data_IF_294579206906
#
_entry.id   IF_294579206906
#
_cell.length_a   1.000
_cell.length_b   1.000
_cell.length_c   1.000
_cell.angle_alpha   90.00
_cell.angle_beta   90.00
_cell.angle_gamma   90.00
#
_symmetry.space_group_name_H-M   'P 1'
#
loop_
_entity.id
_entity.type
_entity.pdbx_description
1 polymer ?
#
# COMPACT_ATOMS: atom_id res chain seq x y z
N UNK A 1 8.71 2.14 -41.14
CA UNK A 1 9.00 3.84 -40.18
C UNK A 1 7.59 4.97 -40.83
N UNK A 2 7.50 5.30 -39.68
CA UNK A 2 6.57 6.50 -40.63
C UNK A 2 7.07 7.51 -39.31
N UNK A 3 6.57 9.35 -40.10
CA UNK A 3 6.44 10.18 -39.08
C UNK A 3 5.36 10.80 -38.79
N UNK A 4 5.21 10.72 -37.25
CA UNK A 4 3.65 10.72 -36.96
C UNK A 4 3.61 12.13 -36.23
N UNK A 5 2.57 13.18 -35.85
CA UNK A 5 2.40 13.93 -34.98
C UNK A 5 1.72 13.29 -33.51
N UNK A 6 2.71 13.69 -32.73
CA UNK A 6 2.13 13.18 -31.18
C UNK A 6 1.48 13.38 -30.76
N UNK A 7 0.58 14.30 -31.07
CA UNK A 7 -1.06 14.74 -30.49
C UNK A 7 -2.08 13.51 -31.19
N UNK A 8 -1.55 13.03 -32.06
CA UNK A 8 -2.54 11.65 -32.68
C UNK A 8 -1.63 10.56 -32.30
N UNK A 9 -1.51 10.45 -31.47
CA UNK A 9 -1.00 9.08 -30.39
C UNK A 9 -1.55 8.51 -29.36
N UNK A 10 -2.16 7.52 -28.65
CA UNK A 10 -2.74 7.31 -27.90
C UNK A 10 -1.81 6.82 -27.04
N UNK A 11 -1.75 6.50 -25.60
CA UNK A 11 -1.11 5.59 -24.67
C UNK A 11 -1.72 4.37 -24.41
N UNK A 12 -0.87 3.46 -23.94
CA UNK A 12 -1.70 2.09 -24.13
C UNK A 12 -2.50 2.51 -22.69
N UNK A 13 -3.95 1.82 -22.84
CA UNK A 13 -5.00 2.22 -21.62
C UNK A 13 -4.20 1.21 -20.06
N UNK A 14 -3.39 0.22 -20.75
CA UNK A 14 -2.36 -0.54 -19.23
C UNK A 14 -1.52 -0.20 -18.73
N UNK A 15 -0.73 0.67 -19.31
CA UNK A 15 0.46 1.56 -19.43
C UNK A 15 1.04 1.44 -18.23
N UNK A 16 0.24 2.39 -17.38
CA UNK A 16 -0.10 2.63 -15.78
C UNK A 16 -0.17 1.81 -14.74
N UNK A 17 -0.60 0.69 -15.41
CA UNK A 17 -1.00 -0.25 -14.33
C UNK A 17 0.38 -0.73 -14.01
N UNK A 18 1.22 -1.01 -15.40
CA UNK A 18 2.19 -1.93 -14.64
C UNK A 18 3.91 -0.99 -14.98
N UNK A 19 4.03 0.19 -15.26
CA UNK A 19 5.08 0.97 -15.50
C UNK A 19 4.88 2.10 -14.64
N UNK A 20 5.84 2.65 -14.22
CA UNK A 20 6.02 4.15 -13.38
C UNK A 20 6.55 5.52 -14.51
N UNK A 21 6.10 6.85 -14.45
CA UNK A 21 7.03 7.52 -15.18
C UNK A 21 8.35 7.97 -14.35
N UNK A 22 9.02 8.09 -15.40
CA UNK A 22 10.97 8.62 -14.83
C UNK A 22 10.12 9.41 -14.17
N UNK A 23 10.52 9.99 -12.91
CA UNK A 23 10.54 11.23 -12.09
C UNK A 23 12.10 11.90 -11.69
N UNK A 24 12.01 12.62 -11.00
CA UNK A 24 13.15 13.80 -10.25
C UNK A 24 14.29 13.76 -11.38
N UNK A 25 15.89 13.14 -11.09
CA UNK A 25 17.13 13.93 -11.95
C UNK A 25 17.25 12.37 -12.99
N UNK A 26 16.71 11.47 -13.21
CA UNK A 26 16.69 10.79 -14.25
C UNK A 26 15.60 11.44 -15.50
N UNK A 27 14.82 11.74 -14.68
CA UNK A 27 13.52 12.32 -15.61
C UNK A 27 14.72 13.32 -16.48
N UNK A 28 15.22 14.21 -15.42
CA UNK A 28 15.59 15.22 -16.36
C UNK A 28 16.82 15.73 -17.27
N UNK A 29 17.45 14.36 -16.66
CA UNK A 29 18.89 13.66 -17.54
C UNK A 29 18.31 13.26 -19.24
N UNK A 30 17.06 12.31 -18.99
CA UNK A 30 16.40 12.02 -20.00
C UNK A 30 15.89 12.80 -20.83
N UNK A 31 15.31 14.01 -20.31
CA UNK A 31 15.09 15.52 -21.00
C UNK A 31 16.05 15.78 -22.06
N UNK A 32 16.91 16.05 -21.18
CA UNK A 32 18.33 16.52 -21.58
C UNK A 32 18.89 15.95 -22.61
N UNK A 33 18.64 14.71 -22.61
CA UNK A 33 19.79 13.50 -23.70
C UNK A 33 18.47 13.35 -25.31
N UNK A 34 17.40 13.98 -24.96
CA UNK A 34 16.47 13.91 -25.70
C UNK A 34 16.27 15.37 -26.73
N UNK A 35 16.66 16.75 -25.99
CA UNK A 35 16.84 17.66 -26.53
C UNK A 35 17.94 17.84 -27.21
N UNK A 36 18.89 17.23 -26.64
CA UNK A 36 20.35 17.23 -27.22
C UNK A 36 20.59 16.48 -28.59
N UNK A 37 19.81 15.45 -28.77
CA UNK A 37 20.49 14.51 -30.10
C UNK A 37 19.09 13.64 -30.42
N UNK A 38 17.57 14.23 -30.10
CA UNK A 38 16.52 14.14 -30.67
C UNK A 38 16.03 12.64 -29.94
N UNK A 39 14.70 11.90 -30.43
CA UNK A 39 14.51 10.79 -30.28
C UNK A 39 15.42 9.79 -31.15
N UNK A 40 16.26 9.15 -30.72
CA UNK A 40 16.97 7.90 -31.61
C UNK A 40 16.79 6.77 -31.82
N UNK A 41 15.94 5.97 -30.96
CA UNK A 41 15.01 4.82 -31.58
C UNK A 41 13.38 5.60 -31.85
N UNK A 42 12.83 4.66 -32.68
CA UNK A 42 11.64 4.99 -32.71
C UNK A 42 10.53 4.65 -31.84
N UNK A 43 9.46 4.51 -31.75
CA UNK A 43 8.26 4.42 -30.92
C UNK A 43 7.85 3.55 -31.68
N UNK A 44 7.19 2.34 -30.83
CA UNK A 44 6.90 1.19 -31.23
C UNK A 44 5.00 1.45 -31.44
N UNK A 45 4.24 1.33 -31.95
CA UNK A 45 2.75 1.81 -32.15
C UNK A 45 1.89 0.73 -32.91
N UNK A 46 0.63 0.50 -32.41
CA UNK A 46 -0.04 -0.01 -33.31
C UNK A 46 -0.21 0.60 -34.62
N UNK A 47 -1.42 -0.49 -35.76
CA UNK A 47 -1.86 0.99 -36.90
C UNK A 47 -3.14 1.69 -35.95
N UNK A 48 -3.60 1.28 -35.22
CA UNK A 48 -4.38 2.31 -34.61
C UNK A 48 -3.99 3.71 -33.50
N UNK A 49 -2.71 3.85 -33.84
CA UNK A 49 -1.79 4.64 -33.20
C UNK A 49 -1.44 4.38 -31.63
N UNK A 50 -1.82 3.76 -30.96
CA UNK A 50 -1.60 2.99 -29.63
C UNK A 50 -0.17 2.88 -29.03
N UNK A 51 0.15 3.39 -28.26
CA UNK A 51 2.07 3.10 -28.10
C UNK A 51 1.93 2.20 -27.48
N UNK A 52 2.84 1.48 -28.05
CA UNK A 52 2.88 0.00 -27.36
C UNK A 52 4.56 0.08 -26.64
N UNK A 53 5.54 0.82 -26.88
CA UNK A 53 6.64 0.85 -26.74
C UNK A 53 6.93 2.38 -26.81
N UNK A 54 7.76 3.65 -25.71
CA UNK A 54 8.41 4.84 -25.72
C UNK A 54 7.87 5.94 -25.27
N UNK A 55 6.52 5.23 -24.58
CA UNK A 55 5.33 5.92 -23.51
C UNK A 55 6.70 7.59 -23.25
N UNK A 56 7.57 7.01 -22.16
CA UNK A 56 8.43 8.07 -21.54
C UNK A 56 9.30 9.05 -23.03
N UNK A 57 9.52 8.57 -24.18
CA UNK A 57 10.22 9.56 -24.92
C UNK A 57 8.91 10.41 -25.71
N UNK A 58 7.53 9.79 -25.73
CA UNK A 58 6.25 11.01 -26.01
C UNK A 58 6.13 11.90 -25.27
N UNK A 59 6.15 11.34 -23.61
CA UNK A 59 6.22 12.36 -22.97
C UNK A 59 7.20 13.07 -23.17
N UNK A 60 8.21 12.97 -23.03
CA UNK A 60 9.75 13.89 -23.37
C UNK A 60 9.30 14.77 -24.50
N UNK A 61 9.23 14.48 -25.39
CA UNK A 61 8.79 15.29 -26.62
C UNK A 61 7.58 16.37 -26.85
N UNK A 62 6.38 16.00 -25.72
CA UNK A 62 5.52 16.71 -25.83
C UNK A 62 5.75 18.10 -24.56
N UNK A 63 6.94 17.54 -23.48
CA UNK A 63 7.42 18.75 -22.71
C UNK A 63 8.15 19.64 -23.27
N UNK A 64 9.17 19.13 -24.34
CA UNK A 64 10.30 19.73 -25.37
C UNK A 64 9.14 20.97 -26.39
N UNK A 65 8.06 20.62 -26.34
CA UNK A 65 7.61 21.05 -27.68
C UNK A 65 7.66 20.35 -29.24
N UNK A 66 8.17 19.08 -28.97
CA UNK A 66 8.19 18.51 -30.33
C UNK A 66 7.03 17.71 -30.93
N UNK A 67 6.51 18.53 -32.29
CA UNK A 67 5.34 17.80 -32.20
C UNK A 67 5.14 16.40 -33.46
N UNK A 68 6.40 15.92 -33.94
CA UNK A 68 6.38 14.80 -34.73
C UNK A 68 7.40 13.58 -34.13
N UNK A 69 7.16 12.30 -34.27
CA UNK A 69 8.39 11.44 -33.82
C UNK A 69 8.14 10.41 -35.22
N UNK A 70 9.57 9.81 -34.96
CA UNK A 70 9.48 8.75 -35.91
C UNK A 70 8.56 7.32 -35.37
N UNK A 71 7.74 6.57 -36.03
CA UNK A 71 7.12 5.62 -34.91
C UNK A 71 7.61 4.05 -35.89
N UNK A 72 7.64 3.14 -35.94
CA UNK A 72 7.21 2.00 -36.08
C UNK A 72 5.84 1.36 -35.73
N UNK A 73 5.36 1.05 -37.05
CA UNK A 73 3.68 0.27 -36.82
C UNK A 73 4.19 -1.41 -36.98
N UNK A 74 3.55 -1.75 -35.85
CA UNK A 74 3.98 -2.80 -35.97
C UNK A 74 2.11 -3.55 -35.96
N UNK A 75 1.87 -4.75 -36.49
CA UNK A 75 0.77 -5.57 -36.78
C UNK A 75 0.98 -6.59 -35.58
N UNK A 76 -0.36 -6.76 -35.29
CA UNK A 76 -1.09 -7.55 -33.58
C UNK A 76 -1.54 -8.28 -34.19
N UNK A 77 -1.58 -9.56 -33.96
CA UNK A 77 -3.18 -10.46 -34.23
C UNK A 77 -4.45 -10.49 -33.02
N UNK A 78 -3.80 -9.95 -32.03
CA UNK A 78 -4.60 -9.90 -30.69
C UNK A 78 -3.85 -9.42 -29.70
N UNK A 79 -4.81 -8.65 -29.03
CA UNK A 79 -4.10 -7.94 -27.66
C UNK A 79 -2.87 -8.39 -26.92
N UNK A 80 -3.30 -10.13 -26.57
CA UNK A 80 -2.24 -10.40 -25.76
C UNK A 80 -0.65 -10.93 -26.50
N UNK A 81 -0.88 -10.31 -27.83
CA UNK A 81 0.85 -9.71 -28.71
C UNK A 81 1.09 -8.55 -28.30
N UNK A 82 0.30 -7.55 -28.13
CA UNK A 82 0.61 -6.12 -27.98
C UNK A 82 0.95 -5.91 -26.58
N UNK A 83 0.25 -6.66 -25.28
CA UNK A 83 0.20 -6.65 -24.37
C UNK A 83 1.77 -6.93 -23.91
N UNK A 84 2.30 -8.71 -24.65
CA UNK A 84 3.41 -9.16 -24.22
C UNK A 84 4.46 -8.19 -25.36
N UNK A 85 4.68 -7.47 -26.35
CA UNK A 85 5.34 -6.60 -26.77
C UNK A 85 5.89 -5.35 -25.80
N UNK A 86 4.91 -4.53 -25.12
CA UNK A 86 4.74 -3.41 -24.00
C UNK A 86 5.47 -3.96 -23.13
N UNK A 87 5.18 -5.41 -22.60
CA UNK A 87 5.57 -5.62 -21.10
C UNK A 87 7.43 -6.47 -21.66
N UNK A 88 7.55 -6.97 -22.33
CA UNK A 88 8.83 -7.49 -23.02
C UNK A 88 10.08 -6.33 -23.52
N UNK A 89 9.15 -4.89 -24.14
CA UNK A 89 10.21 -3.91 -24.68
C UNK A 89 10.70 -2.92 -23.73
N UNK A 90 9.85 -3.04 -22.70
CA UNK A 90 10.38 -2.46 -21.29
C UNK A 90 11.38 -3.24 -20.50
N UNK A 91 10.95 -4.39 -20.71
CA UNK A 91 12.25 -5.41 -19.60
C UNK A 91 13.59 -5.20 -20.35
N UNK A 92 13.61 -5.74 -21.63
CA UNK A 92 14.63 -5.53 -22.18
C UNK A 92 15.52 -3.86 -21.97
N UNK A 93 14.71 -2.73 -22.31
CA UNK A 93 15.47 -1.36 -22.51
C UNK A 93 16.14 -0.78 -21.44
N UNK A 94 15.43 -1.77 -20.70
CA UNK A 94 15.65 -0.81 -19.41
C UNK A 94 17.11 -0.83 -18.39
N UNK A 95 17.07 -2.78 -18.50
CA UNK A 95 18.17 -3.67 -17.59
C UNK A 95 17.88 -3.65 -16.32
N UNK A 96 16.90 -2.74 -15.71
CA UNK A 96 16.37 -2.52 -14.37
C UNK A 96 14.80 -2.74 -14.27
N UNK A 97 14.34 -3.97 -13.83
CA UNK A 97 12.84 -4.01 -13.02
C UNK A 97 12.61 -2.79 -12.56
N UNK A 98 12.50 -1.34 -12.42
CA UNK A 98 12.39 -0.66 -11.83
C UNK A 98 10.86 -0.50 -11.81
N UNK A 99 10.54 -0.16 -10.44
CA UNK A 99 9.46 0.97 -10.21
C UNK A 99 8.74 -0.08 -9.37
N UNK A 100 7.64 0.16 -9.03
CA UNK A 100 7.16 -0.51 -7.68
C UNK A 100 6.86 -1.82 -7.44
N UNK A 101 7.17 -2.49 -6.21
CA UNK A 101 7.67 -3.80 -6.06
C UNK A 101 5.87 -4.30 -7.23
N UNK A 102 4.69 -3.66 -6.82
CA UNK A 102 3.61 -4.16 -7.22
C UNK A 102 3.43 -4.31 -8.48
N UNK A 103 3.86 -2.70 -9.43
CA UNK A 103 3.83 -3.26 -10.89
C UNK A 103 4.53 -4.14 -11.35
N UNK A 104 6.03 -4.48 -10.72
CA UNK A 104 6.73 -5.89 -10.93
C UNK A 104 5.75 -7.00 -10.91
N UNK A 105 5.11 -7.42 -9.48
CA UNK A 105 4.77 -8.60 -9.37
C UNK A 105 3.26 -8.52 -10.63
N UNK A 106 2.48 -7.37 -10.92
CA UNK A 106 1.95 -7.54 -12.24
C UNK A 106 2.13 -7.70 -13.41
N UNK A 107 3.39 -7.39 -13.68
CA UNK A 107 4.20 -7.05 -15.02
C UNK A 107 4.19 -9.58 -14.91
N UNK A 108 4.97 -9.77 -13.57
CA UNK A 108 5.30 -10.89 -14.26
C UNK A 108 3.89 -11.67 -13.77
N UNK A 109 3.03 -11.20 -13.07
CA UNK A 109 1.53 -11.90 -13.17
C UNK A 109 0.79 -12.20 -14.66
N UNK A 110 1.43 -11.15 -15.33
CA UNK A 110 0.93 -10.64 -16.61
C UNK A 110 1.13 -12.03 -17.90
N UNK A 111 2.65 -11.65 -17.52
CA UNK A 111 3.53 -12.62 -18.63
C UNK A 111 3.24 -13.85 -18.31
N UNK A 112 3.68 -14.62 -17.62
CA UNK A 112 2.75 -15.83 -16.68
C UNK A 112 1.59 -16.14 -16.90
N UNK A 113 0.34 -15.47 -17.25
CA UNK A 113 -0.70 -15.60 -18.18
C UNK A 113 -0.62 -15.78 -19.54
N UNK A 114 0.14 -14.87 -20.37
CA UNK A 114 0.46 -14.65 -21.63
C UNK A 114 1.08 -15.90 -22.16
N UNK A 115 1.84 -16.44 -21.50
CA UNK A 115 2.73 -18.02 -22.19
C UNK A 115 2.08 -18.60 -21.38
N UNK A 116 0.91 -18.61 -20.78
CA UNK A 116 0.23 -19.90 -20.24
C UNK A 116 1.07 -21.01 -19.30
N UNK A 117 2.24 -20.57 -18.53
CA UNK A 117 2.60 -20.70 -17.67
C UNK A 117 2.11 -21.11 -16.03
N UNK A 118 1.69 -22.40 -15.54
CA UNK A 118 0.93 -23.13 -14.87
C UNK A 118 2.36 -23.70 -13.80
N UNK A 119 2.22 -22.99 -12.59
CA UNK A 119 2.64 -23.52 -11.24
C UNK A 119 2.65 -25.45 -10.86
N UNK A 120 3.18 -26.14 -10.80
CA UNK A 120 2.65 -27.15 -10.82
C UNK A 120 2.25 -28.68 -11.48
N UNK A 121 2.45 -28.32 -12.76
CA UNK A 121 2.03 -29.20 -14.26
C UNK A 121 3.70 -29.53 -14.48
N UNK A 122 3.86 -31.07 -14.52
CA UNK A 122 5.25 -31.36 -14.84
C UNK A 122 4.94 -31.73 -16.39
N UNK A 123 3.89 -31.90 -17.33
CA UNK A 123 3.68 -32.28 -18.02
C UNK A 123 3.69 -31.13 -19.14
N UNK A 124 4.39 -30.13 -18.86
CA UNK A 124 4.73 -29.43 -19.73
C UNK A 124 6.02 -29.15 -20.36
N UNK A 125 6.96 -30.05 -20.32
CA UNK A 125 7.92 -30.48 -20.86
C UNK A 125 7.85 -30.85 -22.79
N UNK A 126 6.95 -31.35 -22.99
CA UNK A 126 7.09 -31.55 -24.25
C UNK A 126 6.61 -30.54 -25.57
N UNK A 127 5.78 -29.01 -24.98
CA UNK A 127 5.53 -27.87 -25.99
C UNK A 127 6.28 -27.24 -25.72
N UNK A 128 7.69 -27.11 -27.24
CA UNK A 128 8.93 -26.43 -27.09
C UNK A 128 8.76 -24.82 -27.77
N UNK A 129 7.23 -24.16 -27.89
CA UNK A 129 6.54 -22.83 -27.47
C UNK A 129 5.93 -22.18 -26.35
N UNK A 130 6.15 -22.50 -24.81
CA UNK A 130 5.95 -22.25 -23.85
C UNK A 130 6.70 -21.92 -22.76
N UNK A 131 7.03 -20.67 -22.35
CA UNK A 131 8.28 -20.52 -21.98
C UNK A 131 7.72 -20.87 -20.23
N UNK A 132 8.96 -21.53 -19.16
CA UNK A 132 9.45 -21.98 -18.10
C UNK A 132 9.09 -20.85 -16.88
N UNK A 133 8.94 -20.82 -16.20
CA UNK A 133 8.62 -19.99 -14.86
C UNK A 133 10.49 -19.72 -14.90
N UNK A 134 11.29 -20.67 -14.99
CA UNK A 134 12.61 -20.10 -14.53
C UNK A 134 13.31 -19.50 -15.87
N UNK A 135 12.70 -19.94 -16.93
CA UNK A 135 13.08 -18.80 -18.43
C UNK A 135 12.44 -17.32 -18.54
N UNK A 136 11.09 -17.29 -17.72
CA UNK A 136 10.74 -16.39 -17.25
C UNK A 136 11.56 -15.45 -16.58
N UNK A 137 12.28 -16.06 -15.50
CA UNK A 137 12.94 -15.29 -14.39
C UNK A 137 14.23 -15.32 -15.05
N UNK A 138 15.16 -15.67 -15.57
CA UNK A 138 16.29 -15.14 -16.19
C UNK A 138 16.09 -14.53 -17.35
N UNK A 139 14.75 -14.09 -17.94
CA UNK A 139 14.37 -12.87 -18.85
C UNK A 139 14.59 -11.97 -18.30
N UNK A 140 13.76 -11.66 -16.70
CA UNK A 140 13.71 -10.35 -16.16
C UNK A 140 15.09 -10.51 -15.33
N UNK A 141 16.08 -10.97 -15.34
CA UNK A 141 17.47 -10.82 -14.65
C UNK A 141 17.55 -11.30 -13.15
N UNK A 142 16.68 -12.10 -12.91
CA UNK A 142 16.30 -12.31 -11.45
C UNK A 142 16.53 -14.21 -11.26
N UNK A 143 16.25 -14.66 -10.28
CA UNK A 143 15.89 -15.96 -9.53
C UNK A 143 14.45 -16.21 -9.54
N UNK A 144 14.24 -17.37 -9.53
CA UNK A 144 12.84 -18.14 -9.65
C UNK A 144 12.00 -17.49 -8.14
N UNK A 145 12.51 -17.56 -6.76
CA UNK A 145 12.51 -17.36 -5.71
C UNK A 145 11.90 -15.45 -5.69
N UNK A 146 13.23 -14.76 -6.14
CA UNK A 146 12.65 -13.32 -6.78
C UNK A 146 11.45 -13.21 -7.08
N UNK A 147 11.41 -13.95 -8.40
CA UNK A 147 10.20 -13.65 -9.37
C UNK A 147 8.70 -14.15 -7.98
N UNK A 148 8.88 -15.44 -7.94
CA UNK A 148 7.73 -15.66 -7.03
C UNK A 148 7.41 -14.33 -5.79
N UNK A 149 8.28 -13.98 -5.22
CA UNK A 149 8.30 -12.80 -3.78
C UNK A 149 7.44 -11.52 -4.47
N UNK A 150 7.96 -10.93 -6.07
CA UNK A 150 7.42 -10.11 -6.69
C UNK A 150 5.99 -10.59 -6.91
N UNK A 151 5.67 -11.40 -7.39
CA UNK A 151 4.10 -12.18 -7.41
C UNK A 151 3.18 -11.83 -6.49
N UNK A 152 3.74 -12.20 -5.32
CA UNK A 152 2.77 -12.30 -4.11
C UNK A 152 3.04 -10.72 -3.62
N UNK A 153 3.79 -9.81 -3.92
CA UNK A 153 3.84 -8.71 -4.01
C UNK A 153 2.93 -7.50 -4.83
N UNK A 154 2.23 -8.53 -5.90
CA UNK A 154 1.15 -7.85 -6.76
C UNK A 154 -0.01 -7.31 -5.92
N UNK A 155 -0.18 -8.39 -4.83
CA UNK A 155 -1.82 -8.53 -4.24
C UNK A 155 -1.18 -7.54 -2.74
N UNK A 156 -0.27 -6.63 -2.85
CA UNK A 156 -0.22 -5.14 -1.57
C UNK A 156 -1.18 -4.47 -2.03
N UNK A 157 -1.72 -4.52 -0.36
CA UNK A 157 -2.57 -3.53 0.02
C UNK A 157 -2.04 -2.07 -0.46
N UNK A 158 -3.14 -0.61 -0.98
CA UNK A 158 -2.30 0.36 -1.66
C UNK A 158 -1.55 1.12 -0.26
N UNK A 159 -1.87 1.26 0.65
CA UNK A 159 -1.18 1.58 1.78
C UNK A 159 0.41 0.98 1.95
N UNK A 160 -0.08 -0.53 2.20
CA UNK A 160 1.39 -1.33 1.92
C UNK A 160 2.49 -0.82 0.71
N UNK A 161 2.15 -1.09 -0.19
CA UNK A 161 2.96 -0.62 -1.21
C UNK A 161 3.63 1.07 -1.44
N UNK A 162 2.55 1.76 -0.84
CA UNK A 162 3.21 3.09 -0.80
C UNK A 162 4.40 3.28 0.62
N UNK A 163 4.42 2.53 1.46
CA UNK A 163 5.45 1.94 2.49
C UNK A 163 6.40 1.58 1.80
N UNK A 164 6.33 0.50 0.64
CA UNK A 164 7.38 -0.04 0.04
C UNK A 164 8.15 0.76 -0.60
N UNK A 165 7.16 1.61 -1.56
CA UNK A 165 7.51 1.99 -2.47
C UNK A 165 8.69 3.72 -2.09
N UNK A 166 8.29 4.28 -0.52
CA UNK A 166 9.14 5.39 -0.07
C UNK A 166 9.84 4.27 0.83
N UNK A 167 10.44 3.23 0.97
CA UNK A 167 11.26 2.58 1.26
C UNK A 167 11.03 2.47 3.12
N UNK A 168 9.91 3.22 3.87
CA UNK A 168 9.65 2.92 4.98
C UNK A 168 9.59 1.54 5.26
N UNK A 169 8.89 0.78 4.55
CA UNK A 169 9.15 -0.79 4.63
C UNK A 169 10.24 -1.56 3.46
N UNK A 170 10.52 -2.44 4.15
CA UNK A 170 11.51 -3.24 2.93
C UNK A 170 10.52 -4.26 2.21
N UNK A 171 10.74 -5.04 1.10
CA UNK A 171 10.38 -6.13 0.32
C UNK A 171 9.57 -7.19 0.94
N UNK A 172 10.75 -7.65 1.51
CA UNK A 172 11.61 -8.44 2.54
C UNK A 172 10.19 -8.62 4.15
N UNK A 173 10.20 -7.26 4.53
CA UNK A 173 9.16 -7.33 5.51
C UNK A 173 7.63 -6.76 5.22
N UNK A 174 7.40 -6.44 3.95
CA UNK A 174 5.75 -6.35 3.31
C UNK A 174 5.86 -7.92 3.19
N UNK A 175 6.61 -8.77 2.37
CA UNK A 175 5.93 -10.39 2.39
C UNK A 175 6.21 -10.97 3.42
N UNK A 176 6.73 -10.54 4.62
CA UNK A 176 6.23 -11.14 5.89
C UNK A 176 4.87 -10.86 6.67
N UNK A 177 4.68 -9.67 6.68
CA UNK A 177 3.43 -8.89 6.74
C UNK A 177 2.12 -9.66 5.92
N UNK A 178 1.96 -9.92 4.76
CA UNK A 178 1.56 -10.09 3.99
C UNK A 178 1.45 -11.75 4.04
N UNK A 179 2.30 -12.58 4.49
CA UNK A 179 1.92 -14.09 4.81
C UNK A 179 1.12 -14.45 6.20
N UNK A 180 1.42 -13.46 6.65
CA UNK A 180 0.89 -13.72 8.61
C UNK A 180 -0.41 -13.07 8.72
N UNK A 181 -0.50 -11.75 8.23
CA UNK A 181 -1.62 -10.82 8.42
C UNK A 181 -2.99 -11.12 7.69
N UNK A 182 -3.91 -10.45 7.36
CA UNK A 182 -5.04 -10.28 6.55
C UNK A 182 -4.83 -9.40 6.16
N UNK A 183 -5.91 -8.55 5.22
CA UNK A 183 -5.78 -7.03 4.74
C UNK A 183 -6.02 -6.60 5.43
N UNK A 184 -7.18 -6.78 7.08
CA UNK A 184 -7.69 -6.02 7.64
C UNK A 184 -6.64 -5.47 8.72
N UNK A 185 -6.03 -6.44 9.24
CA UNK A 185 -4.81 -6.87 10.11
C UNK A 185 -3.72 -5.90 9.39
N UNK A 186 -3.39 -6.18 8.10
CA UNK A 186 -2.36 -5.30 7.51
C UNK A 186 -2.69 -3.36 7.88
N UNK A 187 -4.33 -3.03 7.74
CA UNK A 187 -4.55 -1.67 7.62
C UNK A 187 -4.63 -1.65 9.50
N UNK A 188 -4.84 -2.26 9.91
CA UNK A 188 -4.97 -2.04 11.76
C UNK A 188 -3.03 -1.77 11.64
N UNK A 189 -2.31 -2.80 11.40
CA UNK A 189 -0.37 -3.02 11.24
C UNK A 189 -0.28 -1.03 10.83
N UNK A 190 -0.44 -0.75 10.04
CA UNK A 190 -0.21 0.46 9.29
C UNK A 190 -0.61 1.86 10.34
N UNK A 191 -1.77 1.67 10.31
CA UNK A 191 -2.47 2.54 11.34
C UNK A 191 -1.53 2.93 12.20
N UNK A 192 -0.82 1.71 12.85
CA UNK A 192 -0.06 1.78 14.48
C UNK A 192 0.86 1.62 14.67
N UNK A 193 1.78 2.19 13.18
CA UNK A 193 3.13 2.82 13.17
C UNK A 193 2.98 4.00 12.55
N UNK A 194 4.08 4.30 13.14
CA UNK A 194 5.17 5.05 13.00
C UNK A 194 5.41 5.47 11.58
N UNK A 195 4.94 5.99 10.96
CA UNK A 195 5.62 6.11 9.18
C UNK A 195 6.41 7.07 8.91
N UNK A 196 6.91 7.84 9.71
CA UNK A 196 7.87 9.19 9.50
C UNK A 196 9.08 8.01 9.67
N UNK A 197 9.40 7.22 10.04
CA UNK A 197 11.17 6.28 10.13
C UNK A 197 10.66 5.21 9.19
N UNK A 198 12.02 4.29 8.95
CA UNK A 198 11.69 2.98 8.77
C UNK A 198 11.74 2.12 9.65
N UNK A 199 10.47 1.34 9.21
CA UNK A 199 10.11 0.36 9.98
C UNK A 199 11.09 -1.03 9.91
N UNK A 200 10.88 -1.48 10.85
CA UNK A 200 12.08 -2.63 11.12
C UNK A 200 11.23 -4.54 11.23
N UNK A 201 11.87 -5.16 10.89
CA UNK A 201 11.30 -6.13 10.19
C UNK A 201 11.08 -6.73 11.47
N UNK A 202 11.52 -6.91 12.90
CA UNK A 202 11.36 -6.76 14.15
C UNK A 202 10.50 -6.39 15.14
N UNK A 203 10.14 -5.04 14.35
CA UNK A 203 8.52 -4.35 15.10
C UNK A 203 7.69 -5.01 14.57
N UNK A 204 7.76 -5.42 13.24
CA UNK A 204 6.48 -6.18 12.71
C UNK A 204 6.58 -7.43 13.19
N UNK A 205 7.69 -8.43 13.86
CA UNK A 205 7.70 -9.32 14.17
C UNK A 205 6.83 -9.43 15.63
N UNK A 206 7.03 -8.66 16.16
CA UNK A 206 7.19 -8.35 17.62
C UNK A 206 5.20 -8.05 17.56
N UNK A 207 4.89 -6.99 16.67
CA UNK A 207 3.09 -6.89 16.38
C UNK A 207 2.73 -8.02 16.27
N UNK A 208 2.80 -8.77 15.24
CA UNK A 208 2.53 -10.30 14.78
C UNK A 208 2.45 -10.89 15.70
N UNK A 209 3.77 -11.58 16.62
CA UNK A 209 3.66 -12.38 18.23
C UNK A 209 2.79 -11.97 18.86
N UNK A 210 2.39 -10.70 19.41
CA UNK A 210 1.06 -10.37 20.62
C UNK A 210 0.11 -10.25 19.43
N UNK A 211 -0.25 -10.04 18.66
CA UNK A 211 -1.61 -10.59 17.88
C UNK A 211 -2.08 -12.10 17.85
N UNK A 212 -0.91 -12.74 17.60
CA UNK A 212 -1.18 -14.38 17.91
C UNK A 212 -1.17 -14.57 19.12
N UNK A 213 -0.60 -14.00 20.27
CA UNK A 213 -0.70 -14.81 21.55
C UNK A 213 -2.16 -13.63 22.18
N UNK A 214 -2.71 -12.71 21.43
CA UNK A 214 -4.31 -12.33 21.59
C UNK A 214 -5.56 -12.79 21.06
N UNK A 215 -5.18 -13.26 19.94
CA UNK A 215 -5.91 -14.27 19.30
C UNK A 215 -6.37 -15.66 19.95
N UNK A 216 -5.15 -16.01 20.32
CA UNK A 216 -5.06 -17.68 21.14
C UNK A 216 -5.72 -17.74 22.26
N UNK A 217 -5.45 -16.08 23.34
CA UNK A 217 -6.41 -16.06 24.55
C UNK A 217 -7.61 -16.07 24.51
N UNK A 218 -8.16 -15.19 23.26
CA UNK A 218 -9.32 -14.76 22.54
C UNK A 218 -10.34 -16.05 22.49
N UNK A 219 -9.10 -17.34 22.21
CA UNK A 219 -10.48 -18.40 20.92
C UNK A 219 -10.32 -19.60 22.42
N UNK A 220 -9.44 -19.09 23.52
CA UNK A 220 -9.51 -19.59 24.84
C UNK A 220 -10.62 -19.70 25.73
N UNK A 221 -11.07 -18.07 25.86
CA UNK A 221 -12.37 -17.73 25.92
C UNK A 221 -13.86 -17.69 25.53
N UNK A 222 -13.44 -18.02 24.00
CA UNK A 222 -14.83 -18.37 23.02
C UNK A 222 -14.86 -19.97 23.36
N UNK A 223 -13.82 -20.50 23.87
CA UNK A 223 -14.34 -22.15 24.26
C UNK A 223 -14.59 -22.27 25.70
N UNK A 224 -14.11 -21.49 26.48
CA UNK A 224 -15.02 -21.77 28.08
C UNK A 224 -16.53 -21.01 28.52
N UNK A 225 -16.81 -19.99 27.25
CA UNK A 225 -18.19 -19.47 27.01
C UNK A 225 -18.62 -20.65 26.81
N UNK A 226 -18.41 -20.94 25.34
CA UNK A 226 -18.94 -22.38 25.16
C UNK A 226 -19.59 -23.04 25.78
N UNK A 227 -18.43 -24.03 26.47
CA UNK A 227 -18.90 -24.18 27.71
C UNK A 227 -19.62 -24.47 28.60
N UNK A 228 -19.61 -23.15 28.86
CA UNK A 228 -20.50 -22.44 30.26
C UNK A 228 -21.95 -22.44 29.50
N UNK A 229 -22.53 -21.80 28.10
CA UNK A 229 -23.33 -21.90 27.60
C UNK A 229 -24.36 -23.22 27.91
N UNK A 230 -23.19 -24.55 27.25
CA UNK A 230 -23.53 -25.96 27.03
C UNK A 230 -24.42 -26.40 28.70
N UNK A 231 -23.51 -25.90 30.06
CA UNK A 231 -23.68 -26.20 31.02
C UNK A 231 -24.60 -25.43 31.60
N UNK A 232 -25.69 -24.24 31.12
CA UNK A 232 -26.27 -23.83 31.02
C UNK A 232 -27.63 -24.30 30.53
N UNK A 233 -27.51 -24.60 29.39
CA UNK A 233 -28.47 -25.77 28.83
C UNK A 233 -28.79 -26.77 29.35
N UNK A 234 -27.89 -27.56 29.90
CA UNK A 234 -28.65 -28.87 30.97
C UNK A 234 -29.10 -28.18 31.80
N UNK A 235 -28.64 -27.66 32.70
CA UNK A 235 -29.06 -27.14 33.95
C UNK A 235 -31.23 -26.63 33.53
N UNK A 236 -31.18 -25.78 32.78
CA UNK A 236 -32.51 -25.17 31.73
C UNK A 236 -33.62 -26.28 32.15
N UNK A 237 -32.89 -27.58 30.97
CA UNK A 237 -33.27 -28.56 30.97
C UNK A 237 -33.87 -29.50 32.31
N UNK A 238 -32.78 -29.80 33.14
CA UNK A 238 -33.01 -29.99 34.50
C UNK A 238 -34.33 -29.36 35.19
N UNK A 239 -33.91 -28.23 35.10
CA UNK A 239 -34.93 -27.17 36.27
C UNK A 239 -36.61 -27.25 35.60
N UNK A 240 -36.58 -27.53 34.21
CA UNK A 240 -38.53 -27.91 33.36
C UNK A 240 -38.32 -29.01 33.61
N UNK A 241 -37.66 -30.25 33.85
CA UNK A 241 -38.15 -31.48 33.91
C UNK A 241 -38.67 -31.62 35.59
N UNK A 242 -37.89 -31.05 36.57
CA UNK A 242 -38.01 -30.67 38.06
C UNK A 242 -39.67 -30.43 37.88
N UNK A 243 -39.65 -28.75 37.26
CA UNK A 243 -40.62 -28.46 37.20
C UNK A 243 -42.60 -28.81 36.71
N UNK A 244 -41.99 -30.18 35.56
CA UNK A 244 -42.93 -31.28 35.30
C UNK A 244 -43.07 -32.13 36.18
N UNK A 245 -42.02 -32.69 37.04
CA UNK A 245 -42.51 -33.42 37.70
C UNK A 245 -43.03 -32.90 39.10
N UNK A 246 -42.78 -31.59 39.21
CA UNK A 246 -43.61 -31.14 40.74
C UNK A 246 -45.28 -30.65 40.02
N UNK A 247 -45.35 -30.53 38.67
CA UNK A 247 -46.78 -30.30 38.40
C UNK A 247 -47.73 -31.71 38.12
N UNK A 248 -46.81 -32.57 38.06
CA UNK A 248 -47.22 -33.82 38.30
C UNK A 248 -48.15 -34.70 39.53
N UNK A 249 -47.28 -34.40 40.57
CA UNK A 249 -47.30 -34.34 42.06
C UNK A 249 -48.96 -34.25 42.73
N UNK A 250 -49.59 -35.54 43.01
CA UNK A 250 -51.13 -35.21 43.40
C UNK A 250 -50.94 -34.27 44.52
N UNK A 251 -52.17 -33.64 45.38
CA UNK A 251 -51.84 -32.76 46.25
C UNK A 251 -52.13 -33.65 47.72
N UNK A 252 -51.43 -34.94 47.92
CA UNK A 252 -51.48 -35.28 49.24
C UNK A 252 -49.97 -35.83 49.62
N UNK A 253 -48.73 -34.35 49.76
CA UNK A 253 -47.35 -34.59 50.02
C UNK A 253 -47.62 -33.78 51.34
N UNK A 254 -47.72 -34.34 52.82
CA UNK A 254 -46.92 -33.60 53.67
C UNK A 254 -45.52 -33.24 53.71
N UNK A 255 -45.10 -31.94 53.42
CA UNK A 255 -43.75 -31.76 53.40
C UNK A 255 -42.76 -32.09 53.82
N UNK A 256 -42.53 -32.94 53.46
CA UNK A 256 -41.22 -33.69 53.37
C UNK A 256 -40.20 -32.75 52.62
N UNK A 257 -39.44 -31.42 53.54
CA UNK A 257 -38.50 -30.89 52.66
C UNK A 257 -37.13 -31.81 53.06
N UNK A 258 -36.72 -32.80 51.61
CA UNK A 258 -35.27 -33.09 52.23
C UNK A 258 -34.57 -32.22 52.64
N UNK A 259 -33.17 -32.89 53.34
CA UNK A 259 -32.30 -32.24 54.13
C UNK A 259 -31.61 -31.92 53.16
N UNK A 260 -31.30 -31.70 52.18
CA UNK A 260 -30.48 -31.11 50.93
C UNK A 260 -31.42 -29.77 50.71
N UNK A 261 -32.73 -29.68 50.18
CA UNK A 261 -33.29 -28.69 49.88
C UNK A 261 -33.06 -27.40 50.59
N UNK A 262 -32.38 -27.18 51.65
CA UNK A 262 -31.75 -25.80 51.97
C UNK A 262 -30.53 -25.71 51.44
N UNK A 263 -29.72 -26.89 51.25
CA UNK A 263 -28.12 -26.88 50.99
C UNK A 263 -28.16 -26.37 49.43
N UNK A 264 -29.06 -27.08 48.61
CA UNK A 264 -29.07 -27.12 47.77
C UNK A 264 -29.64 -25.35 47.16
N UNK A 265 -31.12 -25.06 47.82
CA UNK A 265 -31.61 -23.52 47.41
C UNK A 265 -31.08 -22.29 47.64
N UNK A 266 -29.63 -22.92 48.82
CA UNK A 266 -28.93 -21.74 49.55
C UNK A 266 -27.40 -21.73 48.08
N UNK A 267 -27.14 -23.03 47.85
CA UNK A 267 -26.38 -23.37 46.93
C UNK A 267 -26.52 -22.31 45.88
N UNK A 268 -27.53 -22.96 44.87
CA UNK A 268 -28.51 -22.38 44.00
C UNK A 268 -28.40 -20.14 44.37
N UNK A 269 -28.55 -19.81 45.70
CA UNK A 269 -28.75 -18.26 45.73
C UNK A 269 -27.44 -17.95 45.74
N UNK A 270 -26.44 -18.70 46.31
CA UNK A 270 -24.98 -17.92 45.81
C UNK A 270 -24.73 -18.30 44.27
N UNK A 271 -24.96 -19.44 43.92
CA UNK A 271 -24.37 -19.26 42.70
C UNK A 271 -24.98 -18.23 41.47
N UNK A 272 -26.54 -17.98 41.57
CA UNK A 272 -27.05 -16.29 41.40
C UNK A 272 -26.45 -15.29 41.56
N UNK A 273 -26.13 -15.30 42.68
CA UNK A 273 -25.31 -13.98 43.44
C UNK A 273 -24.30 -13.61 42.51
N UNK A 274 -23.30 -15.14 42.39
CA UNK A 274 -21.72 -14.90 41.46
C UNK A 274 -22.26 -14.88 40.50
N UNK A 275 -23.06 -15.27 39.88
CA UNK A 275 -23.74 -15.36 37.93
C UNK A 275 -23.97 -13.94 37.83
N UNK A 276 -24.41 -12.81 38.75
CA UNK A 276 -25.16 -11.23 38.84
C UNK A 276 -24.06 -11.00 38.85
N UNK A 277 -22.90 -11.10 39.91
CA UNK A 277 -22.00 -10.29 39.98
C UNK A 277 -20.86 -10.46 38.70
N UNK A 278 -20.63 -11.67 38.18
CA UNK A 278 -19.59 -11.95 36.91
C UNK A 278 -20.52 -11.40 35.44
N UNK A 279 -21.85 -10.98 35.67
CA UNK A 279 -22.71 -10.42 34.96
C UNK A 279 -22.43 -9.11 34.91
N UNK A 280 -22.39 -8.60 36.12
CA UNK A 280 -22.16 -6.99 36.71
C UNK A 280 -20.72 -6.69 35.48
N UNK A 281 -19.76 -7.52 36.47
CA UNK A 281 -17.95 -7.39 35.40
C UNK A 281 -18.56 -7.42 34.69
N UNK A 282 -19.02 -8.61 34.01
CA UNK A 282 -18.79 -8.40 32.20
C UNK A 282 -19.14 -7.04 31.73
N UNK A 283 -20.17 -7.10 31.94
CA UNK A 283 -21.14 -5.34 31.73
C UNK A 283 -19.86 -4.07 31.95
N UNK A 284 -19.58 -3.95 33.21
CA UNK A 284 -19.07 -3.45 33.14
C UNK A 284 -17.68 -3.12 32.09
N UNK A 285 -17.33 -4.19 31.92
CA UNK A 285 -15.68 -4.57 30.81
C UNK A 285 -16.09 -4.26 29.54
N UNK A 286 -17.45 -4.59 29.17
CA UNK A 286 -17.92 -4.25 27.68
C UNK A 286 -17.86 -2.79 27.57
N UNK A 287 -18.45 -1.95 28.48
CA UNK A 287 -18.52 -0.86 28.38
C UNK A 287 -17.14 0.05 28.47
N UNK A 288 -16.39 -0.41 29.55
CA UNK A 288 -14.79 -0.15 29.28
C UNK A 288 -14.09 -0.28 28.01
N UNK A 289 -15.03 -1.26 27.93
CA UNK A 289 -14.14 -1.71 26.33
C UNK A 289 -14.60 -0.79 24.90
N UNK A 290 -16.08 -0.62 25.15
CA UNK A 290 -15.95 0.49 24.23
C UNK A 290 -15.96 2.01 24.36
N UNK A 291 -15.90 2.00 26.10
CA UNK A 291 -15.49 3.48 26.16
C UNK A 291 -13.81 3.91 25.71
N UNK A 292 -13.00 2.49 25.63
CA UNK A 292 -11.46 2.45 24.72
C UNK A 292 -11.74 2.83 23.46
N UNK A 293 -12.38 2.12 22.84
CA UNK A 293 -12.76 2.25 21.51
C UNK A 293 -13.05 3.74 20.96
N UNK A 294 -14.42 4.24 21.92
CA UNK A 294 -14.71 5.18 21.37
C UNK A 294 -13.76 6.47 21.49
N UNK A 295 -12.60 5.99 22.35
CA UNK A 295 -11.46 7.03 23.02
C UNK A 295 -10.63 6.44 21.50
N UNK A 296 -10.32 5.58 21.47
CA UNK A 296 -9.43 5.48 20.39
C UNK A 296 -9.56 5.96 19.25
N UNK A 297 -10.92 5.92 18.81
CA UNK A 297 -11.33 6.23 17.85
C UNK A 297 -11.48 8.47 17.49
N UNK A 298 -12.16 8.34 19.13
CA UNK A 298 -11.73 10.14 19.06
C UNK A 298 -10.44 10.27 19.14
N UNK A 299 -9.51 9.54 19.73
CA UNK A 299 -7.85 9.97 19.34
C UNK A 299 -7.68 10.16 18.00
N UNK A 300 -8.21 8.60 17.12
CA UNK A 300 -7.43 8.35 15.69
C UNK A 300 -8.45 9.38 14.88
N UNK A 301 -9.63 10.27 15.28
CA UNK A 301 -10.17 10.92 14.53
C UNK A 301 -9.82 12.68 14.60
N UNK A 302 -8.96 12.57 15.54
CA UNK A 302 -8.21 13.87 16.09
C UNK A 302 -6.57 13.64 15.48
N UNK A 303 -6.44 12.54 15.64
CA UNK A 303 -5.01 12.15 14.95
C UNK A 303 -4.50 12.68 13.29
N UNK A 304 -5.33 12.54 12.49
CA UNK A 304 -5.44 13.09 11.39
C UNK A 304 -4.86 15.04 11.83
N UNK A 305 -5.54 15.41 12.44
CA UNK A 305 -5.14 16.99 12.41
C UNK A 305 -4.30 17.16 13.44
N UNK A 306 -3.63 16.34 14.07
CA UNK A 306 -2.78 17.02 15.19
C UNK A 306 -1.41 16.11 14.60
N UNK A 307 -1.31 15.57 13.39
CA UNK A 307 -0.16 14.82 12.79
C UNK A 307 -0.28 15.85 11.44
N UNK A 308 -1.45 16.23 11.05
CA UNK A 308 -1.14 17.21 9.91
C UNK A 308 -0.50 18.51 10.42
N UNK A 309 -1.35 18.89 11.58
CA UNK A 309 -0.49 20.04 11.80
C UNK A 309 0.85 19.97 12.80
N UNK A 310 1.55 18.62 13.04
CA UNK A 310 2.63 18.60 13.33
C UNK A 310 4.14 18.54 12.05
N UNK A 311 3.17 18.08 10.79
CA UNK A 311 3.75 17.62 9.87
C UNK A 311 3.82 19.16 8.81
N UNK A 312 2.82 19.97 9.20
CA UNK A 312 2.82 21.03 8.58
C UNK A 312 4.01 22.12 9.59
N UNK A 313 4.14 22.19 10.83
CA UNK A 313 5.16 22.67 11.49
C UNK A 313 6.31 22.24 11.24
N UNK A 314 7.01 21.04 11.09
CA UNK A 314 7.85 20.63 10.49
C UNK A 314 8.29 20.88 9.02
N UNK A 315 7.48 20.56 8.38
CA UNK A 315 7.57 21.41 6.98
C UNK A 315 7.72 22.79 7.18
N UNK A 316 7.26 23.50 7.80
CA UNK A 316 6.93 24.79 7.72
C UNK A 316 8.58 25.41 8.53
N UNK A 317 9.26 25.00 9.38
CA UNK A 317 10.35 24.72 9.82
C UNK A 317 11.31 24.86 9.09
N UNK A 318 11.66 22.95 8.12
CA UNK A 318 12.56 23.09 7.11
C UNK A 318 12.32 24.07 6.22
N UNK A 319 11.16 24.40 5.50
CA UNK A 319 11.07 25.30 4.33
C UNK A 319 11.57 27.18 4.77
N UNK A 320 11.52 27.44 6.21
CA UNK A 320 11.83 28.34 6.57
C UNK A 320 13.74 28.50 6.66
N UNK A 321 14.14 26.97 7.11
CA UNK A 321 15.64 26.55 6.97
C UNK A 321 16.18 26.60 5.58
N UNK A 322 15.50 25.83 4.53
CA UNK A 322 15.89 25.91 3.29
C UNK A 322 16.28 27.12 2.48
N UNK A 323 14.85 28.65 2.89
CA UNK A 323 14.86 29.74 2.74
C UNK A 323 16.13 30.50 3.26
N UNK A 324 16.36 30.39 4.60
CA UNK A 324 17.39 31.29 5.41
C UNK A 324 18.67 30.79 4.30
N UNK A 325 19.05 29.57 4.20
CA UNK A 325 20.10 29.46 3.71
C UNK A 325 20.38 29.65 2.28
N UNK A 326 19.06 29.53 1.14
CA UNK A 326 19.66 30.24 0.15
C UNK A 326 19.18 31.61 0.36
N UNK A 327 18.74 32.25 1.10
CA UNK A 327 18.85 34.31 1.01
C UNK A 327 20.58 34.19 1.51
N UNK A 328 20.71 32.90 2.47
CA UNK A 328 22.53 33.92 2.95
C UNK A 328 23.68 33.18 1.40
N UNK A 329 22.97 32.21 0.99
CA UNK A 329 23.78 31.61 -0.29
C UNK A 329 23.95 32.80 -1.61
N UNK A 330 22.28 33.33 -1.49
CA UNK A 330 22.39 34.78 -2.77
C UNK A 330 23.09 35.87 -2.24
N UNK A 331 23.09 35.93 -0.62
CA UNK A 331 23.80 37.44 0.02
C UNK A 331 25.19 37.43 -0.59
N UNK A 332 25.73 36.37 -1.08
CA UNK A 332 27.16 36.26 -1.14
C UNK A 332 27.40 36.89 -2.63
N UNK A 333 26.21 37.19 -3.39
CA UNK A 333 26.26 36.95 -5.00
C UNK A 333 25.89 38.41 -5.16
N UNK A 334 25.84 39.37 -4.18
CA UNK A 334 24.99 40.65 -4.23
C UNK A 334 26.10 41.89 -4.97
N UNK A 335 27.54 41.25 -4.74
CA UNK A 335 28.76 42.02 -5.58
C UNK A 335 28.21 42.39 -6.47
N UNK A 336 27.54 40.85 -7.55
CA UNK A 336 27.39 41.04 -8.49
C UNK A 336 26.79 42.39 -9.50
N UNK A 337 25.88 42.98 -8.53
CA UNK A 337 24.67 44.01 -8.84
C UNK A 337 25.70 45.31 -9.14
N UNK A 338 26.89 45.70 -8.68
CA UNK A 338 27.78 46.66 -8.97
C UNK A 338 28.44 46.39 -9.83
N UNK A 339 28.80 45.46 -10.18
CA UNK A 339 29.08 45.11 -12.07
C UNK A 339 28.48 44.64 -12.91
N UNK A 340 27.23 44.48 -12.81
CA UNK A 340 25.94 43.81 -14.00
C UNK A 340 26.35 44.43 -15.05
N UNK A 341 26.89 45.76 -15.31
CA UNK A 341 26.76 47.01 -16.27
C UNK A 341 28.00 46.60 -17.03
N UNK A 342 29.55 45.61 -16.51
CA UNK A 342 30.23 45.03 -17.14
C UNK A 342 30.13 43.91 -17.90
N UNK A 343 28.87 43.00 -17.44
CA UNK A 343 28.39 41.66 -18.25
C UNK A 343 28.51 42.01 -19.43
N UNK A 344 28.45 40.93 -20.10
CA UNK A 344 27.80 41.40 -21.65
C UNK A 344 26.16 40.88 -21.74
N UNK A 345 25.34 41.69 -22.43
CA UNK A 345 23.92 41.32 -22.68
C UNK A 345 23.28 40.35 -22.15
N UNK A 346 24.12 39.10 -22.60
CA UNK A 346 22.95 37.87 -22.71
C UNK A 346 23.52 37.60 -21.26
N UNK A 347 24.44 38.00 -20.57
CA UNK A 347 24.97 37.49 -18.96
C UNK A 347 23.72 38.05 -18.16
N UNK A 348 23.86 39.48 -18.23
CA UNK A 348 23.25 40.52 -17.18
C UNK A 348 21.52 39.99 -17.73
N UNK A 349 20.72 39.50 -18.82
CA UNK A 349 19.49 39.26 -19.19
C UNK A 349 19.27 38.20 -18.38
N UNK A 350 20.07 36.84 -18.27
CA UNK A 350 20.42 35.86 -17.62
C UNK A 350 20.38 35.89 -16.58
N UNK A 351 21.43 36.91 -15.55
CA UNK A 351 20.97 37.88 -14.41
C UNK A 351 19.64 38.30 -13.80
N UNK A 352 19.25 39.17 -14.61
CA UNK A 352 17.80 39.68 -14.13
C UNK A 352 16.35 38.83 -14.13
N UNK A 353 16.67 37.69 -15.33
CA UNK A 353 15.55 37.11 -15.24
C UNK A 353 15.61 36.14 -13.80
N UNK A 354 16.87 35.26 -13.66
CA UNK A 354 16.67 34.62 -12.28
C UNK A 354 16.35 35.35 -11.00
N UNK A 355 17.09 36.82 -11.03
CA UNK A 355 16.19 37.53 -9.92
C UNK A 355 14.70 37.56 -10.07
N UNK A 356 14.20 38.11 -11.41
CA UNK A 356 12.31 38.12 -11.39
C UNK A 356 11.98 36.86 -11.45
N UNK A 357 12.65 35.60 -11.32
CA UNK A 357 11.88 34.15 -11.40
C UNK A 357 11.78 34.27 -9.50
N UNK A 358 12.81 34.82 -8.65
CA UNK A 358 12.83 34.56 -7.21
C UNK A 358 11.70 35.65 -6.77
N UNK A 359 11.35 36.95 -7.16
CA UNK A 359 10.63 38.01 -7.06
C UNK A 359 9.23 37.03 -7.20
N UNK A 360 9.27 36.67 -8.67
CA UNK A 360 7.69 36.23 -8.78
C UNK A 360 7.17 34.93 -8.03
N UNK A 361 8.33 34.31 -7.37
CA UNK A 361 8.05 33.09 -6.58
C UNK A 361 7.40 33.67 -5.35
N UNK A 362 8.33 34.50 -5.13
CA UNK A 362 8.08 34.86 -3.72
C UNK A 362 6.68 36.00 -3.52
N UNK A 363 6.50 36.63 -4.50
CA UNK A 363 4.96 36.94 -4.68
C UNK A 363 3.71 35.88 -4.71
N UNK A 364 3.69 35.02 -5.40
CA UNK A 364 2.91 34.39 -5.38
C UNK A 364 2.78 33.27 -4.00
N UNK A 365 3.66 33.09 -3.18
CA UNK A 365 3.69 33.03 -1.70
C UNK A 365 3.08 33.81 -1.03
N UNK A 366 3.13 34.76 -0.78
CA UNK A 366 2.72 35.93 -0.38
C UNK A 366 1.32 36.47 -0.36
N UNK A 367 1.01 36.02 -1.88
CA UNK A 367 -0.37 36.29 -2.22
C UNK A 367 -1.62 34.62 -1.78
N UNK A 368 -1.05 34.00 -1.63
CA UNK A 368 -1.64 32.31 -1.24
C UNK A 368 -1.78 32.57 0.40
N UNK A 369 -1.18 33.51 0.90
CA UNK A 369 -1.52 34.06 2.59
C UNK A 369 -2.36 34.81 2.84
N UNK A 370 -2.48 35.45 2.16
CA UNK A 370 -4.06 36.36 2.19
C UNK A 370 -5.09 36.01 1.87
#
# INVERSE_FOLDING_TARGET
MEILKIKDLTPHPRNAEFFDDMTGEKWNEFLESVKSRGVIEPIVITPDKVIVSGHQRVRACKELGIDEITCDVHLYNNEDEILQDLLETNIRQRGDVGGSAKKVGKRIKELERIYGIKVGNPNYENNSQLKTQSQLASDMGMDVRTLQNYKLLADMIPELSDLVDTGIVTKTTALAIMKELSEEEQLELIDSLDTTRKITGREIQEYIDKNKELETANQEKENRINKLNGKINDLDSKVEDLERELEDRPEKITRVIPEDYEKTKSDLSAAQVDYKFLEKQYNAKVKELNELKDQIRAENEKLPEEKFKEKLKNETIFFCGEVAEFVKKMGGYIWITEYLNQLPEYEKKSYLSAISAVDGWAQVMHDNIA
#
